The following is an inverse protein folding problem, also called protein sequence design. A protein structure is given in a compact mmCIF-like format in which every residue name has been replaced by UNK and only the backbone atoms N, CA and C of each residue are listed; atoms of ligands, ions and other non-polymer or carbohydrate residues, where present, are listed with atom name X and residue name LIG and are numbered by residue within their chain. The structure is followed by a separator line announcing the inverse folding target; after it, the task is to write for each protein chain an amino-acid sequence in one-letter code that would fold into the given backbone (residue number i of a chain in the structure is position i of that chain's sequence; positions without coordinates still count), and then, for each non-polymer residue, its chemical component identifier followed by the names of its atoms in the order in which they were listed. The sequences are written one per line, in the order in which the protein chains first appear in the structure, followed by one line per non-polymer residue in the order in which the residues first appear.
data_IF_450956309023
#
_entry.id   IF_450956309023
#
_cell.length_a   1.000
_cell.length_b   1.000
_cell.length_c   1.000
_cell.angle_alpha   90.00
_cell.angle_beta   90.00
_cell.angle_gamma   90.00
#
_symmetry.space_group_name_H-M   'P 1'
#
loop_
_entity.id
_entity.type
_entity.pdbx_description
1 polymer ?
#
# COMPACT_ATOMS: atom_id res chain seq x y z
N UNK A 1 -4.43 -6.96 7.78
CA UNK A 1 -3.58 -5.41 8.32
C UNK A 1 -2.87 -6.17 9.33
N UNK A 2 -2.00 -5.33 9.36
CA UNK A 2 -0.71 -5.28 10.74
C UNK A 2 -0.74 -4.00 11.80
N UNK A 3 -0.79 -4.42 13.28
CA UNK A 3 -0.57 -3.33 13.84
C UNK A 3 0.07 -2.08 13.61
N UNK A 4 0.59 -1.95 13.28
CA UNK A 4 1.47 -1.15 13.28
C UNK A 4 1.10 -0.01 12.27
N UNK A 5 0.16 -0.64 11.23
CA UNK A 5 -0.69 0.18 10.30
C UNK A 5 -2.09 0.69 10.83
N UNK A 6 -2.25 -0.12 11.97
CA UNK A 6 -3.94 0.92 12.31
C UNK A 6 -3.22 1.57 13.37
N UNK A 7 -2.60 1.25 14.31
CA UNK A 7 -1.80 2.37 15.67
C UNK A 7 -1.46 3.85 14.46
N UNK A 8 -0.80 3.52 13.28
CA UNK A 8 -0.79 4.79 12.60
C UNK A 8 -1.94 5.36 11.84
N UNK A 9 -3.01 4.64 12.12
CA UNK A 9 -4.51 5.32 11.29
C UNK A 9 -5.12 5.86 12.77
N UNK A 10 -4.92 5.18 13.87
CA UNK A 10 -5.93 5.97 15.03
C UNK A 10 -4.90 6.91 15.64
N UNK A 11 -3.83 7.30 15.36
CA UNK A 11 -2.68 8.52 15.80
C UNK A 11 -1.66 8.39 14.92
N UNK A 12 -1.69 8.61 13.90
CA UNK A 12 -0.73 9.28 12.78
C UNK A 12 0.44 10.00 13.30
N UNK A 13 0.13 10.73 14.28
CA UNK A 13 1.26 11.90 15.10
C UNK A 13 2.38 11.41 16.03
N UNK A 14 1.71 10.09 16.25
CA UNK A 14 2.50 9.27 17.34
C UNK A 14 3.26 8.06 16.49
N UNK A 15 2.65 7.42 15.81
CA UNK A 15 3.13 5.95 15.04
C UNK A 15 3.51 6.40 13.31
N UNK A 16 4.86 5.81 13.29
CA UNK A 16 5.11 6.11 11.76
C UNK A 16 4.38 4.99 10.84
N UNK A 17 3.85 6.02 9.82
CA UNK A 17 3.82 5.02 8.64
C UNK A 17 4.49 4.07 8.33
N UNK A 18 4.69 2.85 7.80
CA UNK A 18 5.23 1.85 7.51
C UNK A 18 6.42 1.41 8.26
N UNK A 19 6.67 1.02 9.43
CA UNK A 19 7.53 0.48 10.68
C UNK A 19 8.48 -0.67 9.38
N UNK A 20 9.72 0.22 9.76
CA UNK A 20 10.74 -0.40 9.20
C UNK A 20 11.42 -1.86 9.55
N UNK A 21 10.80 -2.45 10.54
CA UNK A 21 10.93 -4.15 11.11
C UNK A 21 9.86 -5.08 10.46
N UNK A 22 8.72 -4.11 10.23
CA UNK A 22 7.81 -5.22 9.92
C UNK A 22 7.35 -5.67 8.21
N UNK A 23 6.95 -6.67 7.83
CA UNK A 23 7.15 -7.12 6.95
C UNK A 23 5.84 -6.71 5.53
N UNK A 24 4.65 -6.87 6.73
CA UNK A 24 3.40 -5.53 6.11
C UNK A 24 3.51 -4.94 5.75
N UNK A 25 4.21 -4.17 6.62
CA UNK A 25 4.52 -2.37 6.52
C UNK A 25 5.36 -1.95 4.82
N UNK A 26 6.50 -3.18 4.86
CA UNK A 26 7.33 -3.25 3.84
C UNK A 26 6.48 -3.01 2.39
N UNK A 27 5.52 -4.60 2.44
CA UNK A 27 4.85 -4.28 1.36
C UNK A 27 3.91 -3.85 0.97
N UNK A 28 3.21 -2.89 2.04
CA UNK A 28 2.26 -1.92 1.59
C UNK A 28 2.79 -0.82 1.24
N UNK A 29 4.02 -0.35 2.10
CA UNK A 29 4.49 0.86 0.60
C UNK A 29 5.74 0.47 -0.07
N UNK A 30 5.61 -0.45 -0.58
CA UNK A 30 5.82 -0.96 -2.40
C UNK A 30 4.42 -0.39 -3.00
N UNK A 31 3.69 -1.19 -2.67
CA UNK A 31 2.12 -1.14 -3.10
C UNK A 31 2.04 0.73 -3.14
N UNK A 32 1.64 1.25 -2.06
CA UNK A 32 1.11 2.74 -1.88
C UNK A 32 2.30 3.43 -3.23
N UNK A 33 3.65 2.96 -3.39
CA UNK A 33 4.35 3.86 -4.14
C UNK A 33 4.10 3.67 -5.41
N UNK A 34 3.74 2.10 -5.85
CA UNK A 34 3.17 1.78 -7.15
C UNK A 34 2.03 2.25 -7.56
N UNK A 35 0.96 2.64 -6.74
CA UNK A 35 -0.41 2.35 -7.70
C UNK A 35 -1.20 3.61 -6.82
N UNK A 36 -0.54 4.30 -5.43
CA UNK A 36 -1.20 5.76 -4.69
C UNK A 36 -0.50 6.68 -5.52
N UNK A 37 1.05 6.81 -5.05
CA UNK A 37 1.87 8.26 -5.87
C UNK A 37 1.95 8.52 -6.56
N UNK A 38 0.71 7.86 -8.34
CA UNK A 38 0.85 8.43 -9.55
C UNK A 38 2.06 8.73 -9.85
N UNK A 39 3.10 8.69 -9.42
CA UNK A 39 4.48 8.99 -9.60
C UNK A 39 4.76 8.24 -11.49
N UNK A 40 5.64 8.86 -12.19
CA UNK A 40 6.89 8.82 -13.53
C UNK A 40 6.71 7.11 -13.20
N UNK A 41 7.00 6.42 -14.10
CA UNK A 41 7.50 4.75 -14.16
C UNK A 41 9.06 4.51 -13.87
N UNK A 42 9.56 5.55 -14.34
CA UNK A 42 11.14 5.81 -13.61
C UNK A 42 11.39 5.67 -12.09
N UNK A 43 10.59 6.84 -11.46
CA UNK A 43 10.71 7.23 -9.92
C UNK A 43 9.76 6.16 -9.49
N UNK A 44 8.79 5.36 -9.69
CA UNK A 44 8.29 4.36 -8.98
C UNK A 44 9.66 3.30 -9.33
N UNK A 45 9.51 2.65 -9.92
CA UNK A 45 10.91 1.97 -9.91
C UNK A 45 11.92 1.72 -9.23
N UNK A 46 12.38 3.48 -8.95
CA UNK A 46 13.47 3.34 -8.28
C UNK A 46 13.43 3.54 -6.95
N UNK A 47 12.09 4.09 -6.54
CA UNK A 47 11.94 4.38 -5.14
C UNK A 47 11.27 3.10 -4.46
N UNK A 48 10.48 1.89 -5.45
CA UNK A 48 10.21 0.42 -5.17
C UNK A 48 11.65 -0.26 -4.79
N UNK A 49 12.80 -0.15 -5.41
CA UNK A 49 14.03 -1.00 -5.02
C UNK A 49 14.47 -0.38 -4.18
N UNK A 50 14.64 0.95 -3.80
CA UNK A 50 15.37 1.24 -2.40
C UNK A 50 14.15 1.06 -1.21
N UNK A 51 12.95 1.43 -1.12
CA UNK A 51 12.11 0.54 -0.12
C UNK A 51 12.08 -1.10 0.08
N UNK A 52 12.40 -2.00 -0.90
CA UNK A 52 12.94 -3.00 -0.64
C UNK A 52 14.17 -3.36 -0.33
N UNK A 53 15.43 -2.08 -0.73
CA UNK A 53 16.67 -2.34 -0.23
C UNK A 53 16.66 -2.74 1.44
N UNK A 54 15.52 -1.07 1.86
CA UNK A 54 16.00 -0.91 2.88
C UNK A 54 15.18 -1.83 3.74
N UNK A 55 14.12 -2.88 3.31
CA UNK A 55 13.11 -3.95 4.07
C UNK A 55 14.55 -5.29 4.23
N UNK A 56 15.08 -5.46 2.83
CA UNK A 56 15.67 -6.44 3.28
C UNK A 56 17.30 -6.03 4.27
N UNK A 57 17.96 -5.01 3.99
CA UNK A 57 18.53 -4.21 5.45
C UNK A 57 18.32 -4.36 6.46
N UNK A 58 17.00 -4.65 6.68
CA UNK A 58 16.59 -4.24 8.14
C UNK A 58 16.29 -6.09 8.35
N UNK A 59 17.10 -7.45 7.74
CA UNK A 59 16.48 -8.25 7.74
C UNK A 59 15.32 -9.31 7.39
N UNK A 60 14.21 -8.41 6.50
CA UNK A 60 13.04 -8.65 5.98
C UNK A 60 13.04 -9.77 4.83
N UNK A 61 12.43 -10.64 4.54
CA UNK A 61 12.60 -11.64 3.25
C UNK A 61 12.03 -11.16 1.82
N UNK A 62 12.82 -10.45 0.92
CA UNK A 62 12.47 -10.18 -0.14
C UNK A 62 11.33 -10.71 -1.07
N UNK A 63 11.82 -12.09 -1.16
CA UNK A 63 10.49 -13.05 -1.77
C UNK A 63 9.39 -12.91 -1.03
N UNK A 64 8.82 -12.97 -0.07
CA UNK A 64 7.72 -12.85 0.79
C UNK A 64 7.00 -11.34 0.85
N UNK A 65 8.18 -10.13 0.73
CA UNK A 65 7.86 -8.83 0.13
C UNK A 65 7.17 -8.64 -0.91
N UNK A 66 7.56 -9.40 -1.96
CA UNK A 66 7.40 -9.09 -3.44
C UNK A 66 6.36 -9.91 -3.32
N UNK A 67 5.70 -11.34 -2.62
CA UNK A 67 4.79 -11.91 -3.06
C UNK A 67 3.49 -10.81 -2.24
N UNK A 68 3.55 -10.32 -1.24
CA UNK A 68 2.78 -9.89 -0.30
C UNK A 68 2.53 -8.61 -0.92
N UNK A 69 3.47 -8.12 -2.07
CA UNK A 69 3.00 -6.64 -2.64
C UNK A 69 2.32 -6.77 -4.00
N UNK A 70 2.06 -7.84 -4.14
CA UNK A 70 1.10 -8.03 -5.28
C UNK A 70 -0.35 -8.45 -4.84
N UNK A 71 -0.43 -9.16 -3.53
CA UNK A 71 -1.77 -9.38 -3.11
C UNK A 71 -2.92 -8.61 -2.71
N UNK A 72 -4.05 -8.65 -3.82
CA UNK A 72 -5.10 -7.63 -3.99
C UNK A 72 -5.61 -7.83 -2.31
N UNK A 73 -5.60 -8.29 -1.28
CA UNK A 73 -6.49 -8.43 -0.66
C UNK A 73 -5.48 -7.25 0.96
N UNK A 74 -4.47 -6.49 0.07
CA UNK A 74 -3.72 -6.05 0.97
C UNK A 74 -3.85 -4.65 0.62
N UNK A 75 -4.13 -4.41 -1.29
CA UNK A 75 -4.42 -3.27 -1.44
C UNK A 75 -5.40 -2.25 -0.42
N UNK A 76 -4.75 -0.87 -0.35
CA UNK A 76 -5.78 -0.08 -0.23
C UNK A 76 -6.25 0.17 -0.76
N UNK A 77 -7.96 -0.34 -0.82
CA UNK A 77 -9.22 0.25 -1.59
C UNK A 77 -8.43 1.67 -1.65
N UNK A 78 -8.39 1.98 -3.29
CA UNK A 78 -8.85 3.21 -4.19
C UNK A 78 -10.03 3.84 -3.14
N UNK A 79 -10.02 5.08 -2.72
CA UNK A 79 -11.21 5.98 -2.84
C UNK A 79 -11.66 6.04 -4.24
N UNK A 80 -12.67 4.85 -4.80
CA UNK A 80 -13.04 4.77 -5.92
C UNK A 80 -14.22 5.56 -5.33
N UNK A 81 -14.45 6.86 -5.86
CA UNK A 81 -15.38 7.93 -5.50
C UNK A 81 -16.70 6.92 -6.16
N UNK A 82 -17.43 6.72 -5.49
CA UNK A 82 -18.60 5.57 -5.58
C UNK A 82 -19.41 6.15 -7.08
N UNK A 83 -19.66 5.51 -8.01
CA UNK A 83 -20.59 5.65 -8.86
C UNK A 83 -22.14 6.30 -8.50
N UNK A 84 -22.84 6.64 -8.70
CA UNK A 84 -23.78 7.08 -7.80
C UNK A 84 -24.71 6.11 -8.65
N UNK A 85 -25.50 5.26 -8.26
CA UNK A 85 -26.57 4.24 -8.54
C UNK A 85 -27.10 4.54 -9.30
N UNK A 86 -27.39 3.68 -10.45
CA UNK A 86 -28.09 3.91 -11.59
C UNK A 86 -29.89 3.27 -11.03
N UNK A 87 -30.81 3.43 -11.11
CA UNK A 87 -32.01 3.56 -11.05
C UNK A 87 -33.08 4.40 -11.93
N UNK A 88 -33.98 3.39 -12.13
CA UNK A 88 -34.52 2.89 -13.27
C UNK A 88 -35.44 3.66 -14.27
N UNK A 89 -35.21 2.63 -15.54
CA UNK A 89 -36.64 2.51 -16.53
C UNK A 89 -37.89 2.83 -16.21
N UNK A 90 -38.74 4.12 -16.37
CA UNK A 90 -39.90 4.05 -16.23
C UNK A 90 -40.33 4.41 -17.71
N UNK A 91 -41.32 3.24 -18.41
CA UNK A 91 -42.26 3.68 -19.10
C UNK A 91 -43.73 4.04 -18.93
N UNK A 92 -43.62 5.19 -19.63
CA UNK A 92 -45.20 4.93 -20.08
C UNK A 92 -45.46 5.77 -21.44
#
# INVERSE_FOLDING_TARGET
MCHCCNDAREAPQHHRFFAEGCLHCAARRIQYLQRTLRLAPSVTRDRCRAALADAVANGLPELEIRRMAKLAEWQVAELVSTPETKKPKRGR
#
